data_IF_514140474070
#
_entry.id   IF_514140474070
#
_cell.length_a   1.000
_cell.length_b   1.000
_cell.length_c   1.000
_cell.angle_alpha   90.00
_cell.angle_beta   90.00
_cell.angle_gamma   90.00
#
_symmetry.space_group_name_H-M   'P 1'
#
loop_
_entity.id
_entity.type
_entity.pdbx_description
1 polymer ?
#
# COMPACT_ATOMS: atom_id res chain seq x y z
N UNK A 1 31.70 32.16 24.59
CA UNK A 1 31.29 32.03 24.05
C UNK A 1 31.08 30.87 24.56
N UNK A 2 29.63 29.91 25.00
CA UNK A 2 29.80 28.36 24.78
C UNK A 2 29.54 27.78 24.10
N UNK A 3 30.09 27.39 23.32
CA UNK A 3 29.70 26.71 21.83
C UNK A 3 28.17 25.60 22.65
N UNK A 4 27.12 26.40 21.06
CA UNK A 4 25.75 25.44 21.15
C UNK A 4 25.83 23.81 21.26
N UNK A 5 25.09 23.76 22.34
CA UNK A 5 25.31 22.32 22.78
C UNK A 5 24.78 21.47 21.22
N UNK A 6 25.29 20.01 20.89
CA UNK A 6 25.58 19.03 19.92
C UNK A 6 23.85 18.55 20.40
N UNK A 7 23.07 19.01 19.29
CA UNK A 7 21.34 18.03 19.43
C UNK A 7 21.94 16.78 19.11
N UNK A 8 20.19 16.22 19.96
CA UNK A 8 20.44 14.84 20.00
C UNK A 8 20.08 14.40 18.85
N UNK A 9 20.61 13.26 18.10
CA UNK A 9 20.70 12.95 16.95
C UNK A 9 19.23 11.76 17.15
N UNK A 10 18.06 12.04 16.03
CA UNK A 10 17.02 11.13 15.94
C UNK A 10 16.91 10.24 14.75
N UNK A 11 17.19 9.34 14.73
CA UNK A 11 17.44 8.41 13.50
C UNK A 11 15.81 7.58 13.27
N UNK A 12 15.17 7.78 12.52
CA UNK A 12 13.65 7.16 11.84
C UNK A 12 14.11 6.30 10.86
N UNK A 13 13.55 4.85 10.80
CA UNK A 13 13.77 4.01 9.77
C UNK A 13 12.02 3.75 9.54
N UNK A 14 12.39 3.89 7.86
CA UNK A 14 10.81 3.89 7.38
C UNK A 14 9.97 5.39 7.55
N UNK A 15 9.48 5.81 6.72
CA UNK A 15 8.62 7.35 5.76
C UNK A 15 6.92 6.90 6.14
N UNK A 16 6.70 6.36 7.28
CA UNK A 16 5.71 6.11 7.40
C UNK A 16 5.19 6.65 8.24
N UNK A 17 3.41 6.46 8.81
CA UNK A 17 2.78 7.10 9.74
C UNK A 17 3.53 7.50 11.01
N UNK A 18 4.11 6.41 11.47
CA UNK A 18 4.88 6.98 12.43
C UNK A 18 5.97 7.72 12.29
N UNK A 19 6.88 8.03 11.40
CA UNK A 19 7.61 8.77 10.94
C UNK A 19 6.95 10.74 10.89
N UNK A 20 5.57 10.16 10.26
CA UNK A 20 4.60 12.05 10.23
C UNK A 20 4.35 12.01 11.59
N UNK A 21 4.18 11.63 12.32
CA UNK A 21 4.09 11.78 13.52
C UNK A 21 4.81 12.18 14.28
N UNK A 22 6.10 11.94 14.70
CA UNK A 22 7.32 12.65 14.97
C UNK A 22 7.74 13.48 14.66
N UNK A 23 7.70 13.63 13.58
CA UNK A 23 8.21 14.87 12.41
C UNK A 23 7.32 15.96 13.40
N UNK A 24 6.08 16.00 13.00
CA UNK A 24 4.96 16.85 14.01
C UNK A 24 5.17 17.33 15.37
N UNK A 25 5.15 16.15 16.24
CA UNK A 25 5.82 16.56 17.44
C UNK A 25 6.94 17.04 17.81
N UNK A 26 8.10 16.37 17.31
CA UNK A 26 9.52 17.03 17.50
C UNK A 26 9.78 18.14 16.82
N UNK A 27 8.94 18.93 16.05
CA UNK A 27 8.91 20.27 14.93
C UNK A 27 9.84 21.27 15.41
N UNK A 28 9.25 21.93 16.99
CA UNK A 28 9.86 22.69 17.52
C UNK A 28 10.93 22.84 18.05
N UNK A 29 11.25 21.35 18.43
CA UNK A 29 12.93 21.31 18.67
C UNK A 29 13.84 20.70 17.73
N UNK A 30 13.57 20.23 16.57
CA UNK A 30 14.24 20.38 15.35
C UNK A 30 14.19 22.07 15.20
N UNK A 31 13.38 22.89 15.10
CA UNK A 31 13.36 24.30 14.55
C UNK A 31 14.43 24.99 15.82
N UNK A 32 14.89 24.65 16.55
CA UNK A 32 15.63 25.58 17.62
C UNK A 32 17.39 25.03 17.62
N UNK A 33 17.31 23.47 16.81
CA UNK A 33 18.55 23.20 16.72
C UNK A 33 18.56 22.05 17.86
N UNK A 34 17.60 21.66 18.96
CA UNK A 34 17.94 20.53 19.99
C UNK A 34 17.82 19.21 19.33
N UNK A 35 17.33 19.17 18.49
CA UNK A 35 16.84 17.58 17.98
C UNK A 35 17.45 17.49 16.66
N UNK A 36 18.79 17.07 15.93
CA UNK A 36 19.04 16.66 14.43
C UNK A 36 17.54 15.41 14.28
N UNK A 37 16.68 15.57 13.37
CA UNK A 37 15.40 14.35 13.12
C UNK A 37 15.88 13.85 11.56
N UNK A 38 16.61 12.61 11.50
CA UNK A 38 16.45 12.23 10.16
C UNK A 38 15.70 11.17 10.05
N UNK A 39 14.97 11.40 9.01
CA UNK A 39 14.06 10.03 8.64
C UNK A 39 14.84 9.33 6.91
N UNK A 40 14.82 7.58 7.37
CA UNK A 40 15.14 7.42 6.18
C UNK A 40 14.01 6.16 5.40
N UNK A 41 13.81 6.32 4.32
CA UNK A 41 13.48 5.39 3.46
C UNK A 41 13.74 4.93 2.05
N UNK A 42 13.56 3.93 1.33
CA UNK A 42 13.50 3.43 0.33
C UNK A 42 13.10 4.39 -0.96
N UNK A 43 11.40 4.89 -0.38
CA UNK A 43 11.00 5.38 -1.44
C UNK A 43 11.06 7.25 -0.84
N UNK A 44 11.46 7.77 -2.21
CA UNK A 44 11.12 9.61 -2.20
C UNK A 44 9.78 9.85 -1.55
N UNK A 45 8.17 9.07 -1.39
CA UNK A 45 7.14 9.42 -1.47
C UNK A 45 7.00 8.91 -0.20
N UNK A 46 5.87 9.20 0.02
CA UNK A 46 4.57 8.52 1.35
C UNK A 46 3.26 8.27 0.16
N UNK A 47 2.89 7.00 0.57
CA UNK A 47 1.71 6.74 0.19
C UNK A 47 0.32 6.76 1.30
N UNK A 48 -0.50 7.22 0.69
CA UNK A 48 -1.63 7.15 1.94
C UNK A 48 -2.35 6.07 1.28
N UNK A 49 -2.37 5.13 2.48
CA UNK A 49 -3.19 3.71 2.32
C UNK A 49 -4.39 3.44 1.67
N UNK A 50 -4.93 4.36 2.52
CA UNK A 50 -6.32 4.06 2.69
C UNK A 50 -7.55 4.23 1.59
N UNK A 51 -6.96 4.97 0.49
CA UNK A 51 -7.05 5.58 -0.78
C UNK A 51 -6.54 4.64 -2.02
N UNK A 52 -6.14 3.65 -1.92
CA UNK A 52 -5.16 3.00 -2.89
C UNK A 52 -6.45 1.89 -3.64
N UNK A 53 -7.48 1.62 -2.95
CA UNK A 53 -8.55 0.60 -3.57
C UNK A 53 -9.67 1.97 -4.49
N UNK A 54 -10.18 3.41 -4.73
CA UNK A 54 -9.69 4.48 -5.22
C UNK A 54 -9.59 4.58 -6.39
N UNK A 55 -8.10 4.75 -6.06
CA UNK A 55 -6.92 4.39 -7.25
C UNK A 55 -6.96 3.65 -8.21
N UNK A 56 -7.30 2.43 -7.65
CA UNK A 56 -7.64 0.98 -8.67
C UNK A 56 -8.12 0.94 -9.51
N UNK A 57 -9.96 1.60 -9.52
CA UNK A 57 -10.85 2.32 -10.07
C UNK A 57 -10.78 3.49 -10.80
N UNK A 58 -9.47 4.23 -10.31
CA UNK A 58 -9.57 5.40 -11.29
C UNK A 58 -10.31 6.85 -10.54
N UNK A 59 -10.70 6.82 -9.59
CA UNK A 59 -11.95 7.88 -8.84
C UNK A 59 -10.85 8.68 -8.38
N UNK A 60 -9.63 8.22 -7.81
CA UNK A 60 -8.82 9.12 -7.53
C UNK A 60 -7.66 9.68 -8.50
N UNK A 61 -7.06 10.18 -8.32
CA UNK A 61 -5.80 10.11 -8.92
C UNK A 61 -3.94 9.82 -8.10
N UNK A 62 -3.45 9.49 -8.71
CA UNK A 62 -2.09 9.39 -7.69
C UNK A 62 -1.32 10.19 -7.30
N UNK A 63 -1.17 11.59 -7.70
CA UNK A 63 -0.86 12.94 -7.06
C UNK A 63 -2.09 12.77 -5.77
N UNK A 64 -2.67 12.30 -5.69
CA UNK A 64 -4.02 12.56 -4.21
C UNK A 64 -3.60 11.84 -3.02
N UNK A 65 -2.50 10.88 -3.50
CA UNK A 65 -2.32 9.53 -2.16
C UNK A 65 -1.05 9.60 -1.94
N UNK A 66 -0.25 10.43 -3.44
CA UNK A 66 1.27 10.13 -2.90
C UNK A 66 1.93 11.72 -2.08
N UNK A 67 2.23 11.71 -1.21
CA UNK A 67 3.12 12.71 -1.15
C UNK A 67 4.91 12.87 -1.08
N UNK A 68 5.11 13.99 -1.11
CA UNK A 68 6.44 13.66 -1.95
C UNK A 68 7.09 13.63 -0.42
N UNK A 69 8.46 12.72 -0.40
CA UNK A 69 8.89 12.67 1.21
C UNK A 69 9.97 13.70 1.75
N UNK A 70 10.11 14.51 0.89
CA UNK A 70 11.07 15.51 1.49
C UNK A 70 10.02 16.73 1.79
N UNK A 71 9.12 17.11 1.36
CA UNK A 71 8.08 18.23 1.81
C UNK A 71 7.73 17.47 3.50
N UNK A 72 7.26 16.33 2.74
CA UNK A 72 6.49 15.64 4.56
C UNK A 72 7.48 15.87 6.05
N UNK A 73 8.47 15.38 5.69
CA UNK A 73 9.05 15.01 6.60
C UNK A 73 10.26 16.52 7.45
N UNK A 74 10.11 17.89 6.32
CA UNK A 74 10.40 18.87 6.87
C UNK A 74 9.70 19.96 8.31
N UNK A 75 10.89 20.25 9.19
CA UNK A 75 12.21 20.55 8.91
C UNK A 75 12.91 19.18 9.32
N UNK A 76 12.79 17.61 9.48
CA UNK A 76 13.63 17.05 9.58
C UNK A 76 14.50 16.60 8.01
N UNK A 77 15.63 16.15 8.79
CA UNK A 77 16.41 15.62 7.23
C UNK A 77 15.92 14.51 6.25
N UNK A 78 15.48 14.62 5.05
CA UNK A 78 15.11 12.94 4.19
C UNK A 78 16.29 11.95 3.65
N UNK A 79 16.43 11.27 3.80
CA UNK A 79 18.05 10.57 3.16
C UNK A 79 16.89 9.35 2.46
N UNK A 80 16.78 9.21 1.39
CA UNK A 80 16.41 8.26 0.08
C UNK A 80 17.59 6.71 0.32
N UNK A 81 17.12 5.74 0.59
CA UNK A 81 18.47 4.69 0.72
C UNK A 81 17.44 3.74 1.44
N UNK A 82 18.13 2.49 1.20
CA UNK A 82 17.95 1.15 1.49
C UNK A 82 18.67 0.59 2.64
N UNK A 83 18.12 0.18 4.02
CA UNK A 83 18.63 -0.08 4.81
C UNK A 83 19.10 -1.96 5.18
N UNK A 84 20.62 -1.72 5.55
CA UNK A 84 21.29 -3.06 5.13
C UNK A 84 21.38 -3.75 6.46
N UNK A 85 21.92 -2.67 7.54
CA UNK A 85 21.85 -3.59 8.85
C UNK A 85 21.73 -2.31 9.97
N UNK A 86 21.87 -2.88 11.26
CA UNK A 86 21.89 -1.81 12.25
C UNK A 86 22.40 -2.82 13.59
N UNK A 87 23.67 -1.50 13.74
CA UNK A 87 24.53 -2.24 14.62
C UNK A 87 23.68 -1.36 15.93
N UNK A 88 23.07 -1.78 17.13
CA UNK A 88 22.75 -1.16 18.26
C UNK A 88 24.31 -1.31 19.39
N UNK A 89 24.98 -1.80 19.24
CA UNK A 89 26.14 -1.88 19.94
C UNK A 89 26.88 -0.56 19.65
N UNK A 90 27.00 -0.36 18.54
CA UNK A 90 27.68 1.12 18.13
C UNK A 90 26.58 2.42 17.68
N UNK A 91 25.19 2.42 17.74
CA UNK A 91 24.44 2.95 17.70
C UNK A 91 24.59 3.13 16.53
N UNK A 92 24.68 2.67 15.11
CA UNK A 92 24.91 2.88 13.73
C UNK A 92 24.26 1.85 12.83
N UNK A 93 23.87 2.85 11.71
CA UNK A 93 22.86 2.16 10.83
C UNK A 93 23.65 2.20 9.72
N UNK A 94 24.04 0.89 8.98
CA UNK A 94 24.79 0.64 7.60
C UNK A 94 23.72 1.21 6.58
N UNK A 95 23.08 1.79 5.62
CA UNK A 95 22.50 2.41 4.34
C UNK A 95 23.14 1.87 3.08
N UNK A 96 22.51 1.68 2.14
CA UNK A 96 22.97 1.66 1.12
C UNK A 96 21.83 2.77 -0.17
N UNK A 97 23.00 3.27 -0.95
CA UNK A 97 22.02 4.24 -1.79
C UNK A 97 21.74 3.43 -2.82
N UNK A 98 19.96 3.95 -3.34
CA UNK A 98 19.27 3.62 -4.07
C UNK A 98 20.05 3.32 -5.86
N UNK A 99 20.62 4.33 -5.98
CA UNK A 99 21.25 4.70 -7.19
C UNK A 99 22.76 4.02 -7.35
N UNK A 100 23.59 3.86 -6.68
CA UNK A 100 24.80 3.25 -7.06
C UNK A 100 25.17 2.30 -6.02
N UNK A 101 23.90 1.60 -4.95
CA UNK A 101 24.48 1.02 -3.99
C UNK A 101 25.64 1.08 -2.84
N UNK A 102 25.86 2.86 -3.14
CA UNK A 102 27.04 3.17 -1.78
C UNK A 102 27.04 3.02 -0.51
N UNK A 103 27.48 2.49 0.17
CA UNK A 103 27.56 2.49 1.25
C UNK A 103 27.60 3.88 2.41
N UNK A 104 26.61 4.17 3.38
CA UNK A 104 26.72 5.14 3.90
C UNK A 104 25.95 4.91 5.46
N UNK A 105 26.95 4.85 6.10
CA UNK A 105 26.84 4.90 8.10
C UNK A 105 26.19 5.99 8.50
N UNK A 106 25.17 6.14 9.56
CA UNK A 106 24.42 6.97 10.14
C UNK A 106 24.95 6.98 11.60
N UNK A 107 25.19 7.40 12.04
CA UNK A 107 25.08 7.14 13.72
C UNK A 107 24.22 8.26 14.39
N UNK A 108 23.45 7.04 15.66
CA UNK A 108 22.07 7.93 16.27
C UNK A 108 22.26 7.51 18.13
N UNK A 109 21.76 8.93 18.43
CA UNK A 109 21.45 8.80 19.58
C UNK A 109 20.10 7.68 20.15
N UNK A 110 18.99 8.18 19.40
CA UNK A 110 18.14 7.30 19.10
C UNK A 110 17.53 6.77 18.21
N UNK A 111 17.11 5.54 17.71
CA UNK A 111 16.53 5.03 16.85
C UNK A 111 15.40 5.10 17.00
N UNK A 112 14.23 5.02 15.64
CA UNK A 112 13.53 4.62 16.16
C UNK A 112 13.27 3.28 14.37
N UNK A 113 12.23 2.57 14.89
CA UNK A 113 12.30 1.29 13.70
C UNK A 113 10.63 1.41 13.29
N UNK A 114 10.34 1.79 11.95
CA UNK A 114 9.18 1.76 11.34
C UNK A 114 8.92 1.59 9.91
N UNK A 115 9.56 0.52 9.93
CA UNK A 115 9.46 -0.35 8.84
C UNK A 115 7.89 -0.62 7.76
N UNK A 116 7.58 -0.87 8.44
CA UNK A 116 5.92 -1.37 7.91
C UNK A 116 5.83 -2.58 8.19
N UNK A 117 5.45 -3.34 7.18
CA UNK A 117 5.03 -4.59 6.81
C UNK A 117 5.43 -5.23 5.12
N UNK A 118 5.45 -5.89 4.59
CA UNK A 118 5.38 -6.50 3.16
C UNK A 118 4.45 -7.94 3.84
N UNK A 119 3.68 -8.25 2.24
CA UNK A 119 3.35 -8.99 2.41
C UNK A 119 3.78 -10.83 1.85
N UNK A 120 3.59 -11.31 2.71
CA UNK A 120 3.98 -12.71 2.85
C UNK A 120 3.62 -13.66 2.01
N UNK A 121 3.91 -13.68 0.49
CA UNK A 121 3.35 -14.51 -0.35
C UNK A 121 3.87 -15.59 -0.86
N UNK A 122 4.52 -16.37 0.27
CA UNK A 122 5.64 -17.65 0.25
C UNK A 122 4.44 -18.43 1.29
N UNK A 123 3.58 -17.77 1.97
CA UNK A 123 2.44 -18.32 2.86
C UNK A 123 1.90 -19.21 2.10
N UNK A 124 1.22 -19.47 1.00
CA UNK A 124 0.43 -20.45 0.45
C UNK A 124 1.17 -20.63 -1.07
N UNK A 125 0.93 -21.75 -1.48
CA UNK A 125 1.52 -22.50 -2.75
C UNK A 125 0.84 -22.14 -4.11
N UNK A 126 1.44 -21.04 -4.83
CA UNK A 126 1.27 -20.51 -6.43
C UNK A 126 0.62 -18.80 -5.60
N UNK A 127 0.84 -18.61 -4.81
CA UNK A 127 0.33 -16.93 -4.46
C UNK A 127 0.92 -16.26 -5.07
N UNK A 128 2.13 -16.35 -4.94
CA UNK A 128 3.80 -15.65 -5.05
C UNK A 128 3.88 -15.42 -6.64
N UNK A 129 3.43 -15.96 -7.51
CA UNK A 129 3.26 -16.82 -8.73
C UNK A 129 2.57 -16.36 -9.67
N UNK A 130 1.32 -16.57 -9.12
CA UNK A 130 0.08 -15.90 -9.60
C UNK A 130 -0.97 -14.80 -9.25
N UNK A 131 -0.36 -14.15 -8.27
CA UNK A 131 -0.87 -12.95 -7.70
C UNK A 131 -0.13 -11.66 -8.07
N UNK A 132 -1.43 -10.88 -8.31
CA UNK A 132 -0.72 -9.38 -8.01
C UNK A 132 -0.68 -8.48 -6.79
N UNK A 133 0.13 -7.65 -6.08
CA UNK A 133 0.01 -7.49 -5.10
C UNK A 133 -1.02 -5.72 -5.00
N UNK A 134 -1.28 -5.35 -4.13
CA UNK A 134 -2.17 -4.65 -3.69
C UNK A 134 -1.64 -3.52 -2.79
N UNK A 135 -0.41 -3.26 -2.54
CA UNK A 135 0.29 -2.34 -1.43
C UNK A 135 0.42 -1.46 -1.21
N UNK A 136 1.13 -0.76 -2.32
CA UNK A 136 1.82 0.77 -2.95
C UNK A 136 1.39 1.07 -4.13
N UNK A 137 1.36 2.35 -4.83
CA UNK A 137 1.14 3.24 -6.02
C UNK A 137 1.39 2.15 -6.80
N UNK A 138 2.64 1.83 -7.07
CA UNK A 138 2.86 1.11 -8.08
C UNK A 138 2.43 -0.66 -8.38
N UNK A 139 2.30 -0.98 -7.16
CA UNK A 139 1.43 -2.14 -7.51
C UNK A 139 -0.21 -2.00 -8.03
N UNK A 140 -0.56 -0.76 -7.40
CA UNK A 140 -2.28 -0.63 -7.88
C UNK A 140 -2.40 0.24 -9.20
N UNK A 141 -1.02 0.71 -10.06
CA UNK A 141 -1.00 0.60 -11.82
C UNK A 141 -0.58 -0.62 -11.80
N UNK A 142 -0.20 -1.65 -11.45
CA UNK A 142 0.13 -2.52 -12.14
C UNK A 142 -1.14 -3.58 -12.02
N UNK A 143 -2.00 -3.42 -11.07
CA UNK A 143 -3.37 -4.37 -11.28
C UNK A 143 -4.22 -3.86 -12.09
N UNK A 144 -4.33 -2.21 -11.69
CA UNK A 144 -5.39 -1.41 -12.66
C UNK A 144 -4.81 -1.91 -14.57
N UNK A 145 -3.59 -1.64 -14.86
CA UNK A 145 -3.62 -2.05 -16.25
C UNK A 145 -3.86 -3.58 -16.67
N UNK A 146 -3.62 -4.50 -15.14
CA UNK A 146 -3.72 -6.11 -15.60
C UNK A 146 -5.62 -5.86 -15.87
N UNK A 147 -6.14 -5.49 -14.99
CA UNK A 147 -7.80 -5.56 -14.68
C UNK A 147 -8.13 -4.83 -16.64
N UNK A 148 -7.40 -3.66 -16.88
CA UNK A 148 -7.37 -3.00 -18.49
C UNK A 148 -7.37 -4.34 -19.47
N UNK A 149 -6.14 -4.54 -19.35
CA UNK A 149 -6.07 -6.09 -20.35
C UNK A 149 -6.76 -7.10 -20.42
N UNK A 150 -7.58 -7.78 -19.49
CA UNK A 150 -8.60 -8.32 -19.68
C UNK A 150 -9.66 -8.12 -19.88
N UNK A 151 -10.12 -6.93 -20.05
CA UNK A 151 -11.68 -6.72 -20.46
C UNK A 151 -11.11 -6.47 -22.12
N UNK A 152 -9.86 -5.78 -22.29
CA UNK A 152 -9.73 -5.48 -23.76
C UNK A 152 -9.43 -6.87 -24.45
N UNK A 153 -8.88 -7.90 -23.69
CA UNK A 153 -8.99 -9.37 -23.83
C UNK A 153 -10.55 -10.32 -24.34
N UNK A 154 -11.27 -10.18 -23.30
CA UNK A 154 -12.81 -10.64 -23.38
C UNK A 154 -13.06 -9.96 -24.29
N UNK A 155 -13.27 -8.47 -24.67
CA UNK A 155 -13.69 -7.79 -25.63
C UNK A 155 -13.82 -8.40 -27.20
N UNK A 156 -12.18 -8.88 -27.42
CA UNK A 156 -12.00 -9.79 -28.53
C UNK A 156 -12.08 -10.93 -28.54
N UNK A 157 -12.71 -12.06 -27.37
CA UNK A 157 -12.72 -13.59 -27.38
C UNK A 157 -14.03 -13.59 -27.87
N UNK A 158 -14.01 -14.32 -28.96
CA UNK A 158 -15.04 -15.40 -29.51
C UNK A 158 -15.76 -16.65 -28.89
N UNK A 159 -14.93 -16.69 -27.95
CA UNK A 159 -15.07 -18.00 -27.15
C UNK A 159 -15.66 -17.31 -25.59
N UNK A 160 -17.07 -18.25 -25.28
CA UNK A 160 -17.49 -17.46 -24.42
C UNK A 160 -17.00 -17.96 -22.96
N UNK A 161 -16.49 -19.74 -22.63
CA UNK A 161 -15.56 -20.33 -21.69
C UNK A 161 -14.52 -19.06 -21.71
N UNK A 162 -13.95 -19.00 -22.42
CA UNK A 162 -12.57 -18.15 -22.28
C UNK A 162 -12.85 -17.00 -21.70
N UNK A 163 -13.99 -15.87 -22.47
CA UNK A 163 -13.96 -14.73 -21.85
C UNK A 163 -14.53 -14.78 -20.52
N UNK A 164 -15.51 -15.51 -19.94
CA UNK A 164 -16.07 -15.69 -18.59
C UNK A 164 -14.70 -16.11 -17.62
N UNK A 165 -13.61 -16.66 -18.29
CA UNK A 165 -12.11 -16.50 -17.45
C UNK A 165 -11.28 -15.92 -17.77
N UNK A 166 -11.79 -14.72 -18.81
CA UNK A 166 -10.72 -13.83 -18.49
C UNK A 166 -11.64 -12.62 -17.95
N UNK A 167 -12.78 -12.88 -17.62
CA UNK A 167 -13.30 -12.03 -17.13
C UNK A 167 -13.51 -12.59 -15.26
N UNK A 168 -13.11 -13.17 -14.95
CA UNK A 168 -12.93 -14.02 -12.98
C UNK A 168 -11.72 -13.29 -12.92
N UNK A 169 -11.84 -12.59 -11.23
CA UNK A 169 -11.45 -11.99 -11.15
C UNK A 169 -11.03 -12.36 -9.54
N UNK A 170 -9.74 -13.10 -9.10
CA UNK A 170 -9.71 -13.29 -7.67
C UNK A 170 -8.77 -12.94 -6.77
N UNK A 171 -9.81 -12.47 -5.45
CA UNK A 171 -9.19 -11.23 -4.34
C UNK A 171 -8.63 -12.73 -2.90
N UNK A 172 -7.56 -12.14 -2.97
CA UNK A 172 -7.00 -13.26 -2.21
C UNK A 172 -6.96 -12.52 -0.96
N UNK A 173 -7.60 -12.68 0.02
CA UNK A 173 -7.77 -11.78 1.29
C UNK A 173 -8.89 -11.04 1.57
N UNK A 174 -9.56 -11.95 2.71
CA UNK A 174 -10.93 -11.26 3.34
C UNK A 174 -11.06 -10.13 4.38
N UNK A 175 -9.81 -9.17 4.49
CA UNK A 175 -9.97 -8.40 4.81
C UNK A 175 -9.98 -6.82 4.53
N UNK A 176 -9.79 -5.68 5.19
CA UNK A 176 -10.28 -4.56 4.96
C UNK A 176 -9.68 -4.09 3.37
N UNK A 177 -8.81 -4.29 2.95
CA UNK A 177 -7.99 -4.08 1.47
C UNK A 177 -8.31 -5.20 0.51
N UNK A 178 -8.84 -6.55 0.48
CA UNK A 178 -9.59 -7.08 -0.04
C UNK A 178 -10.91 -6.71 0.13
N UNK A 179 -11.78 -6.33 1.24
CA UNK A 179 -13.25 -6.04 0.62
C UNK A 179 -13.73 -5.00 -0.07
N UNK A 180 -12.87 -3.63 0.53
CA UNK A 180 -12.39 -2.29 -0.50
C UNK A 180 -12.37 -2.25 -1.53
N UNK A 181 -11.02 -3.50 -2.33
CA UNK A 181 -11.09 -4.14 -3.56
C UNK A 181 -12.04 -4.16 -4.11
N UNK A 182 -12.81 -5.75 -3.85
CA UNK A 182 -13.75 -6.13 -4.24
C UNK A 182 -14.97 -5.39 -4.25
N UNK A 183 -15.33 -4.39 -3.85
CA UNK A 183 -16.37 -3.27 -3.60
C UNK A 183 -16.52 -1.96 -4.39
N UNK A 184 -14.66 -1.96 -4.59
CA UNK A 184 -14.17 -0.88 -5.97
C UNK A 184 -14.41 -1.30 -7.60
N UNK A 185 -13.65 -2.72 -7.14
CA UNK A 185 -13.72 -3.45 -8.69
C UNK A 185 -14.64 -3.70 -9.12
N UNK A 186 -16.38 -3.99 -8.31
CA UNK A 186 -17.68 -4.75 -9.07
C UNK A 186 -18.26 -2.98 -9.14
N UNK A 187 -17.88 -2.02 -8.74
CA UNK A 187 -18.55 -0.69 -8.91
C UNK A 187 -17.85 0.19 -10.48
N UNK A 188 -16.66 -0.21 -10.58
CA UNK A 188 -15.35 0.01 -11.69
C UNK A 188 -16.19 -0.80 -12.77
N UNK A 189 -16.16 -1.98 -12.76
CA UNK A 189 -17.18 -2.99 -14.06
C UNK A 189 -18.15 -2.86 -14.58
N UNK A 190 -18.90 -2.63 -13.32
CA UNK A 190 -20.21 -2.08 -13.80
C UNK A 190 -20.75 -0.17 -14.67
N UNK A 191 -19.98 0.30 -14.39
CA UNK A 191 -19.68 1.83 -14.68
C UNK A 191 -18.71 1.03 -16.22
N UNK A 192 -17.81 1.05 -16.38
CA UNK A 192 -16.93 0.70 -17.84
C UNK A 192 -17.09 0.03 -18.64
N UNK A 193 -18.16 -1.35 -18.30
CA UNK A 193 -19.18 -2.39 -19.29
C UNK A 193 -20.42 -1.65 -20.06
N UNK A 194 -20.99 -0.20 -19.41
CA UNK A 194 -21.66 0.32 -19.55
C UNK A 194 -21.71 1.64 -20.70
N UNK A 195 -20.62 1.75 -20.61
CA UNK A 195 -19.87 2.78 -20.98
C UNK A 195 -18.86 2.41 -22.18
N UNK A 196 -17.68 2.04 -21.99
CA UNK A 196 -16.54 1.77 -23.08
C UNK A 196 -16.77 0.17 -23.49
N UNK A 197 -17.28 -1.22 -22.95
CA UNK A 197 -17.03 -2.22 -23.25
C UNK A 197 -18.89 -2.80 -23.44
N UNK A 198 -19.49 -2.40 -24.91
CA UNK A 198 -20.65 -2.46 -25.20
C UNK A 198 -20.67 -4.22 -25.83
N UNK A 199 -19.72 -4.98 -26.26
CA UNK A 199 -19.74 -6.32 -26.18
C UNK A 199 -19.47 -7.28 -25.01
N UNK A 200 -19.38 -6.66 -23.76
CA UNK A 200 -19.28 -7.25 -22.71
C UNK A 200 -20.89 -7.20 -21.79
N UNK A 201 -21.14 -8.12 -21.19
CA UNK A 201 -21.93 -8.09 -20.24
C UNK A 201 -21.76 -8.34 -18.50
N UNK A 202 -22.14 -7.33 -17.95
CA UNK A 202 -22.13 -7.73 -16.22
C UNK A 202 -22.26 -8.59 -15.82
N UNK A 203 -23.26 -9.62 -16.18
CA UNK A 203 -23.03 -11.16 -15.55
C UNK A 203 -22.20 -12.18 -15.89
N UNK A 204 -21.37 -11.56 -16.99
CA UNK A 204 -19.98 -12.94 -17.45
C UNK A 204 -19.35 -11.83 -16.27
N UNK A 205 -18.96 -11.25 -15.87
CA UNK A 205 -18.00 -11.01 -14.63
C UNK A 205 -18.43 -11.40 -13.70
N UNK A 206 -17.22 -11.93 -12.85
CA UNK A 206 -17.74 -12.84 -11.73
C UNK A 206 -16.08 -11.73 -10.59
N UNK A 207 -16.40 -12.01 -9.42
CA UNK A 207 -15.46 -11.03 -8.51
C UNK A 207 -15.90 -12.60 -7.22
N UNK A 208 -14.48 -13.08 -6.31
CA UNK A 208 -14.59 -13.90 -5.81
C UNK A 208 -13.51 -13.41 -4.93
N UNK A 209 -14.32 -13.57 -3.53
CA UNK A 209 -13.12 -12.96 -2.38
C UNK A 209 -12.62 -14.51 -2.09
N UNK A 210 -11.44 -14.58 -2.04
CA UNK A 210 -10.78 -16.04 -1.18
C UNK A 210 -10.45 -15.78 0.41
N UNK A 211 -10.81 -16.05 1.47
CA UNK A 211 -10.80 -16.03 2.60
C UNK A 211 -10.37 -17.28 3.83
N UNK A 212 -9.03 -17.39 4.75
CA UNK A 212 -8.66 -18.42 5.60
C UNK A 212 -9.86 -18.80 6.52
N UNK A 213 -10.46 -18.08 7.12
CA UNK A 213 -11.81 -17.67 7.90
C UNK A 213 -12.67 -17.73 7.51
N UNK A 214 -13.89 -18.20 8.94
CA UNK A 214 -15.03 -18.09 8.32
C UNK A 214 -15.73 -17.14 8.04
N UNK A 215 -15.64 -15.86 7.77
CA UNK A 215 -15.77 -14.41 8.04
C UNK A 215 -14.80 -13.32 7.60
N UNK A 216 -15.58 -12.95 6.57
CA UNK A 216 -14.43 -11.76 6.27
C UNK A 216 -14.33 -10.34 7.21
N UNK A 217 -13.70 -10.06 7.74
CA UNK A 217 -13.26 -8.54 8.14
C UNK A 217 -13.02 -9.67 9.64
N UNK A 218 -11.96 -10.55 9.62
CA UNK A 218 -12.17 -11.14 10.91
C UNK A 218 -11.95 -9.99 12.66
N UNK A 219 -11.21 -9.03 12.27
CA UNK A 219 -10.65 -7.89 13.31
C UNK A 219 -11.76 -7.19 13.79
N UNK A 220 -12.79 -6.89 12.56
CA UNK A 220 -13.96 -6.29 12.86
C UNK A 220 -14.95 -7.20 13.55
N UNK A 221 -14.94 -8.57 13.06
CA UNK A 221 -16.29 -9.59 13.59
C UNK A 221 -16.31 -10.15 15.11
N UNK A 222 -15.00 -10.00 15.02
CA UNK A 222 -14.66 -10.15 16.61
C UNK A 222 -15.68 -9.22 17.58
N UNK A 223 -15.37 -7.85 17.13
CA UNK A 223 -16.11 -7.15 18.16
C UNK A 223 -17.60 -6.55 17.61
N UNK A 224 -17.88 -6.45 16.54
CA UNK A 224 -18.79 -6.25 15.93
C UNK A 224 -19.42 -6.66 14.41
N UNK A 225 -19.67 -7.97 14.80
CA UNK A 225 -20.41 -9.27 14.09
C UNK A 225 -20.75 -8.94 13.24
N UNK A 226 -22.21 -7.75 13.50
CA UNK A 226 -23.13 -7.35 12.33
C UNK A 226 -22.91 -6.57 11.46
N UNK A 227 -21.53 -5.84 11.40
CA UNK A 227 -20.52 -5.05 10.50
C UNK A 227 -20.13 -5.93 9.78
N UNK A 228 -19.54 -7.28 10.16
CA UNK A 228 -18.66 -8.09 9.23
C UNK A 228 -19.77 -8.64 8.32
N UNK A 229 -21.38 -9.27 8.64
CA UNK A 229 -22.63 -9.82 8.02
C UNK A 229 -22.96 -8.11 7.04
N UNK A 230 -22.82 -7.05 7.45
CA UNK A 230 -23.41 -6.54 6.43
C UNK A 230 -22.25 -6.13 5.56
N UNK A 231 -21.01 -6.75 5.71
CA UNK A 231 -20.24 -6.23 4.29
C UNK A 231 -20.24 -7.13 3.20
N UNK A 232 -20.79 -8.56 4.30
CA UNK A 232 -20.77 -9.61 3.00
C UNK A 232 -22.04 -9.49 2.34
N UNK A 233 -23.11 -9.17 2.91
CA UNK A 233 -24.21 -8.65 2.05
C UNK A 233 -24.36 -7.65 0.79
N UNK A 234 -23.60 -6.95 1.16
CA UNK A 234 -23.10 -6.02 0.25
C UNK A 234 -22.63 -6.43 -0.66
N UNK A 235 -21.47 -6.80 -0.82
CA UNK A 235 -20.83 -7.56 -1.66
C UNK A 235 -21.43 -8.64 -2.24
N UNK A 236 -22.17 -9.39 -2.07
CA UNK A 236 -23.02 -10.12 -2.48
C UNK A 236 -24.20 -9.49 -3.68
N UNK A 237 -24.68 -8.38 -3.19
CA UNK A 237 -25.72 -7.55 -3.78
C UNK A 237 -24.90 -7.31 -5.06
N UNK A 238 -23.54 -6.74 -4.82
CA UNK A 238 -22.60 -6.25 -6.00
C UNK A 238 -22.19 -7.11 -6.57
N UNK A 239 -22.93 -8.60 -6.87
CA UNK A 239 -21.85 -9.83 -7.54
C UNK A 239 -20.77 -10.63 -7.27
N UNK A 240 -20.43 -10.15 -5.94
CA UNK A 240 -19.20 -10.46 -6.01
C UNK A 240 -19.50 -11.79 -4.42
N UNK A 241 -18.71 -12.87 -4.74
CA UNK A 241 -18.78 -14.60 -3.71
C UNK A 241 -17.55 -14.25 -3.39
#
# INVERSE_FOLDING_TARGET
MKSPPVPTRVLVLGGGYVAIWLVRQLRSAVRRGEVELIVVDQHNYHTFHGLVPEMLTGKIQAGQIISPARRLFAPGRFICAGIERIDVAKKEVLLHRALDSAPLTLSYDHLVVNLGSVDDLTRYRGVGEHTLRLKDYFDCVRVRNHLLAMLEFAEAEPDPVERRRLLHFVIAGGNYAGIEAAAELAEFLRSLLKTEYPGLKLEETHITVVHSGERILPELGRRFPRLSEYAADVLRKNGCT
#
